data_IF_481130492105
#
_entry.id   IF_481130492105
#
_cell.length_a   1.000
_cell.length_b   1.000
_cell.length_c   1.000
_cell.angle_alpha   90.00
_cell.angle_beta   90.00
_cell.angle_gamma   90.00
#
_symmetry.space_group_name_H-M   'P 1'
#
loop_
_entity.id
_entity.type
_entity.pdbx_description
1 polymer ?
#
# COMPACT_ATOMS: atom_id res chain seq x y z
N UNK A 1 15.32 -4.61 -14.88
CA UNK A 1 15.63 -5.96 -13.85
C UNK A 1 14.30 -5.92 -12.73
N UNK A 2 13.59 -6.56 -11.92
CA UNK A 2 13.15 -6.27 -10.86
C UNK A 2 14.44 -5.99 -10.10
N UNK A 3 13.80 -5.29 -8.92
CA UNK A 3 14.50 -5.48 -7.47
C UNK A 3 14.48 -6.36 -6.52
N UNK A 4 14.72 -7.60 -6.64
CA UNK A 4 14.62 -8.71 -5.56
C UNK A 4 14.29 -8.38 -4.12
N UNK A 5 14.18 -6.97 -3.70
CA UNK A 5 14.14 -6.57 -2.15
C UNK A 5 13.07 -6.06 -2.27
N UNK A 6 12.44 -5.63 -3.24
CA UNK A 6 10.62 -5.16 -3.22
C UNK A 6 9.67 -6.60 -3.64
N UNK A 7 8.92 -6.55 -2.62
CA UNK A 7 7.67 -7.53 -2.59
C UNK A 7 6.46 -7.01 -2.57
N UNK A 8 5.49 -7.22 -3.32
CA UNK A 8 4.07 -6.56 -3.35
C UNK A 8 3.27 -7.94 -3.77
N UNK A 9 1.48 -7.85 -3.31
CA UNK A 9 0.51 -8.26 -3.54
C UNK A 9 -0.58 -7.40 -3.38
N UNK A 10 -1.61 -8.20 -3.99
CA UNK A 10 -2.86 -7.38 -3.72
C UNK A 10 -3.88 -8.35 -3.60
N UNK A 11 -4.96 -7.89 -2.53
CA UNK A 11 -5.88 -8.79 -2.05
C UNK A 11 -7.12 -8.36 -2.68
N UNK A 12 -7.76 -8.91 -2.33
CA UNK A 12 -9.59 -8.69 -2.88
C UNK A 12 -10.17 -9.36 -2.02
N UNK A 13 -10.50 -8.04 -1.13
CA UNK A 13 -11.54 -8.45 0.20
C UNK A 13 -12.77 -8.66 -0.49
N UNK A 14 -14.02 -9.01 0.50
CA UNK A 14 -15.15 -8.85 0.46
C UNK A 14 -15.90 -7.87 0.06
N UNK A 15 -17.10 -8.14 -0.90
CA UNK A 15 -17.60 -7.06 -1.41
C UNK A 15 -16.38 -5.95 -2.99
N UNK A 16 -15.50 -6.53 -3.19
CA UNK A 16 -15.04 -6.16 -4.41
C UNK A 16 -14.26 -4.88 -4.69
N UNK A 17 -13.56 -5.16 -2.78
CA UNK A 17 -12.60 -4.02 -2.30
C UNK A 17 -11.63 -4.84 -2.20
N UNK A 18 -10.14 -4.07 -2.76
CA UNK A 18 -9.22 -3.97 -2.63
C UNK A 18 -7.96 -3.57 -1.76
N UNK A 19 -7.33 -4.14 -1.01
CA UNK A 19 -6.29 -4.18 -0.40
C UNK A 19 -4.60 -4.57 -1.12
N UNK A 20 -3.71 -3.60 -0.79
CA UNK A 20 -2.44 -3.78 -1.75
C UNK A 20 -1.48 -3.89 -0.33
N UNK A 21 -0.02 -4.70 -0.49
CA UNK A 21 1.13 -4.98 0.20
C UNK A 21 1.81 -4.41 0.05
N UNK A 22 2.31 -3.65 -0.02
CA UNK A 22 4.31 -3.38 -0.42
C UNK A 22 5.64 -3.45 0.61
N UNK A 23 6.63 -4.42 0.66
CA UNK A 23 7.31 -4.43 0.99
C UNK A 23 8.59 -3.67 0.39
N UNK A 24 9.01 -2.59 1.19
CA UNK A 24 10.72 -2.02 0.74
C UNK A 24 11.54 -2.81 1.37
N UNK A 25 12.35 -3.45 1.14
CA UNK A 25 13.46 -3.86 2.16
C UNK A 25 14.84 -3.26 1.49
N UNK A 26 14.28 -2.56 0.74
CA UNK A 26 16.33 -1.35 -0.17
C UNK A 26 16.17 0.05 1.15
N UNK A 27 17.50 0.29 1.19
CA UNK A 27 17.87 1.34 1.72
C UNK A 27 17.19 2.91 1.02
N UNK A 28 16.39 2.92 0.17
CA UNK A 28 15.99 3.77 -0.79
C UNK A 28 14.07 3.79 -0.77
N UNK A 29 13.73 5.36 -0.94
CA UNK A 29 12.63 5.29 -1.08
C UNK A 29 12.24 4.81 -2.27
N UNK A 30 11.21 3.63 -2.81
CA UNK A 30 10.64 3.88 -3.73
C UNK A 30 9.46 4.49 -3.90
N UNK A 31 9.10 4.59 -5.69
CA UNK A 31 7.80 5.11 -5.63
C UNK A 31 6.97 4.09 -6.70
N UNK A 32 5.93 3.47 -6.36
CA UNK A 32 5.18 2.66 -6.64
C UNK A 32 3.96 2.82 -7.59
N UNK A 33 3.60 2.46 -8.45
CA UNK A 33 2.30 2.98 -9.21
C UNK A 33 1.71 1.53 -9.39
N UNK A 34 0.21 1.60 -8.74
CA UNK A 34 -0.68 0.36 -8.98
C UNK A 34 -1.54 0.61 -9.79
N UNK A 35 -1.58 0.07 -11.16
CA UNK A 35 -2.59 -0.29 -12.09
C UNK A 35 -3.86 -1.29 -11.84
N UNK A 36 -4.84 -0.59 -10.99
CA UNK A 36 -6.73 -1.26 -11.44
C UNK A 36 -7.53 -0.79 -12.08
N UNK A 37 -7.41 -1.34 -13.88
CA UNK A 37 -8.47 -0.88 -14.76
C UNK A 37 -10.09 -1.64 -14.53
N UNK A 38 -10.25 -2.41 -13.53
CA UNK A 38 -11.51 -3.33 -12.96
C UNK A 38 -12.10 -2.28 -11.83
N UNK A 39 -11.63 -1.00 -11.44
CA UNK A 39 -12.52 -0.39 -10.56
C UNK A 39 -12.58 0.93 -11.90
N UNK A 40 -14.40 1.17 -12.09
CA UNK A 40 -14.76 2.00 -12.74
C UNK A 40 -15.17 3.28 -11.60
N UNK A 41 -14.41 3.27 -10.56
CA UNK A 41 -14.87 4.38 -9.34
C UNK A 41 -13.38 4.92 -9.28
N UNK A 42 -13.99 6.02 -8.66
CA UNK A 42 -12.23 7.13 -7.91
C UNK A 42 -12.52 6.63 -6.07
N UNK A 43 -12.37 5.16 -5.43
CA UNK A 43 -12.49 4.92 -4.15
C UNK A 43 -10.94 5.13 -3.84
N UNK A 44 -10.92 5.58 -2.42
CA UNK A 44 -10.09 6.33 -1.68
C UNK A 44 -9.78 5.07 -0.81
N UNK A 45 -8.27 4.84 -0.61
CA UNK A 45 -7.41 4.26 0.00
C UNK A 45 -6.70 4.67 1.54
N UNK A 46 -6.94 3.79 2.68
CA UNK A 46 -6.36 4.20 3.72
C UNK A 46 -4.59 3.34 3.44
N UNK A 47 -3.45 5.01 3.94
CA UNK A 47 -2.21 4.07 4.57
C UNK A 47 -2.24 3.64 5.41
N UNK A 48 -1.26 3.12 5.67
CA UNK A 48 -0.84 2.33 6.72
C UNK A 48 0.27 2.12 6.65
N UNK A 49 1.39 2.12 7.69
CA UNK A 49 3.02 2.48 7.41
C UNK A 49 3.36 1.93 8.17
N UNK A 50 3.82 0.82 8.25
CA UNK A 50 4.79 -0.30 9.33
C UNK A 50 6.51 0.31 9.07
N UNK A 51 7.31 0.61 10.17
CA UNK A 51 8.87 0.89 10.21
C UNK A 51 9.01 0.21 11.62
N UNK A 52 10.51 0.01 11.53
CA UNK A 52 10.93 -0.80 12.82
C UNK A 52 10.48 0.22 14.50
N UNK A 53 10.31 1.49 13.81
CA UNK A 53 9.70 2.62 15.15
C UNK A 53 7.85 2.73 14.67
N UNK A 54 7.08 2.01 14.19
CA UNK A 54 6.02 2.42 14.10
C UNK A 54 5.57 0.82 13.96
N UNK A 55 5.47 -0.13 15.05
CA UNK A 55 4.79 -1.22 14.88
C UNK A 55 3.36 -1.43 15.72
N UNK A 56 2.42 -2.38 15.53
CA UNK A 56 1.33 -1.86 16.50
C UNK A 56 1.31 -2.61 17.50
N UNK A 57 0.69 -2.06 18.47
CA UNK A 57 0.58 -2.97 19.96
C UNK A 57 -0.23 -4.22 19.78
N UNK A 58 0.11 -5.11 20.02
CA UNK A 58 -0.96 -6.37 19.93
C UNK A 58 -1.19 -6.66 18.49
N UNK A 59 -2.67 -6.71 18.31
CA UNK A 59 -3.22 -7.68 16.73
C UNK A 59 -3.75 -5.72 16.54
N UNK A 60 -3.45 -4.50 17.07
CA UNK A 60 -4.34 -3.93 16.73
C UNK A 60 -3.80 -3.05 15.23
N UNK A 61 -4.35 -2.33 14.29
CA UNK A 61 -3.97 -1.52 13.23
C UNK A 61 -3.17 -0.41 13.80
N UNK A 62 -2.54 0.14 13.14
CA UNK A 62 -2.13 1.41 13.25
C UNK A 62 -2.90 2.62 12.54
N UNK A 63 -3.06 3.45 13.09
CA UNK A 63 -3.79 4.64 12.72
C UNK A 63 -2.93 5.01 11.10
N UNK A 64 -3.85 5.33 10.55
CA UNK A 64 -3.84 5.34 8.74
C UNK A 64 -2.58 6.83 8.74
N UNK A 65 -1.60 6.99 7.97
CA UNK A 65 -1.03 8.03 7.93
C UNK A 65 -1.17 8.86 6.71
N UNK A 66 -2.34 8.26 5.90
CA UNK A 66 -2.93 8.97 4.85
C UNK A 66 -3.44 8.48 3.96
N UNK A 67 -3.96 9.04 3.04
CA UNK A 67 -5.29 8.18 1.79
C UNK A 67 -4.49 8.30 0.29
N UNK A 68 -4.45 7.67 -0.38
CA UNK A 68 -4.59 7.27 -1.84
C UNK A 68 -5.61 7.52 -2.34
N UNK A 69 -5.99 8.05 -3.94
CA UNK A 69 -7.29 8.12 -4.64
C UNK A 69 -6.49 7.45 -5.68
N UNK A 70 -7.61 6.50 -6.25
CA UNK A 70 -7.26 5.86 -7.62
C UNK A 70 -8.16 6.57 -8.45
N UNK A 71 -6.83 7.38 -9.63
CA UNK A 71 -6.92 8.10 -10.23
C UNK A 71 -6.55 7.68 -11.58
N UNK A 72 -7.32 7.87 -12.58
CA UNK A 72 -6.99 7.24 -14.29
C UNK A 72 -6.72 5.43 -14.04
N UNK A 73 -7.34 5.12 -12.46
CA UNK A 73 -6.90 3.71 -12.74
C UNK A 73 -5.83 3.45 -12.34
N UNK A 74 -5.05 4.28 -11.83
CA UNK A 74 -3.57 4.39 -10.97
C UNK A 74 -3.45 5.12 -9.37
N UNK A 75 -2.92 4.08 -8.43
CA UNK A 75 -2.88 4.57 -7.58
C UNK A 75 -1.31 5.08 -7.22
N UNK A 76 -0.73 6.15 -7.06
CA UNK A 76 0.58 6.45 -7.07
C UNK A 76 0.80 6.42 -5.50
N UNK A 77 1.65 5.43 -4.64
CA UNK A 77 2.22 5.95 -3.32
C UNK A 77 3.92 6.04 -3.02
N UNK A 78 4.91 6.82 -1.98
CA UNK A 78 5.89 6.60 -1.69
C UNK A 78 5.69 5.15 -0.69
N UNK A 79 6.90 4.45 -0.65
CA UNK A 79 7.17 3.53 0.47
C UNK A 79 8.70 3.46 1.12
N UNK A 80 8.89 4.53 1.88
CA UNK A 80 10.43 4.25 2.83
C UNK A 80 10.96 3.32 2.45
N UNK A 81 12.42 3.29 3.18
CA UNK A 81 13.40 2.24 2.89
C UNK A 81 12.84 1.64 4.24
N UNK A 82 13.09 0.23 4.23
CA UNK A 82 13.14 -0.85 5.39
C UNK A 82 11.64 -0.56 5.97
N UNK A 83 10.56 -0.47 4.99
CA UNK A 83 9.00 -0.85 5.50
C UNK A 83 8.07 -1.43 4.86
N UNK A 84 6.80 -1.64 5.83
CA UNK A 84 5.62 -2.14 4.72
C UNK A 84 4.33 -1.41 4.90
N UNK A 85 4.39 -1.33 3.67
CA UNK A 85 3.22 -0.09 3.21
C UNK A 85 1.94 -0.95 2.94
N UNK A 86 0.56 -0.67 3.66
CA UNK A 86 -0.49 -0.91 3.42
C UNK A 86 -1.10 -0.02 2.63
N UNK A 87 -2.10 -0.83 1.81
CA UNK A 87 -3.38 0.39 1.27
C UNK A 87 -4.13 -0.17 1.17
N UNK A 88 -5.37 0.30 2.06
CA UNK A 88 -6.85 -0.54 2.33
C UNK A 88 -7.93 0.16 1.16
N UNK A 89 -8.80 -0.35 0.60
CA UNK A 89 -9.86 0.42 0.13
C UNK A 89 -11.03 0.67 1.26
N UNK A 90 -11.67 2.08 1.44
CA UNK A 90 -12.50 2.08 2.39
C UNK A 90 -14.03 1.40 1.63
#
# INVERSE_FOLDING_TARGET
AGNDFIAATAIRKGKGRWAYLIANATNETIKIFIRNLWQQRKPTFDIYLYTSSALPDGDCLLKPVGKAILRKGIIETDVPPHSVCALRQR
#
